data_IF_241985701311
#
_entry.id   IF_241985701311
#
_cell.length_a   1.000
_cell.length_b   1.000
_cell.length_c   1.000
_cell.angle_alpha   90.00
_cell.angle_beta   90.00
_cell.angle_gamma   90.00
#
_symmetry.space_group_name_H-M   'P 1'
#
loop_
_entity.id
_entity.type
_entity.pdbx_description
1 polymer ?
#
# COMPACT_ATOMS: atom_id res chain seq x y z
N UNK A 1 26.86 -22.73 23.06
CA UNK A 1 26.07 -21.90 22.79
C UNK A 1 25.65 -21.28 23.85
N UNK A 2 25.96 -19.95 24.35
CA UNK A 2 25.40 -19.14 25.34
C UNK A 2 23.86 -18.51 24.96
N UNK A 3 23.38 -18.48 23.85
CA UNK A 3 21.96 -17.86 23.21
C UNK A 3 21.42 -19.04 22.09
N UNK A 4 20.08 -19.85 22.55
CA UNK A 4 20.01 -20.11 21.07
C UNK A 4 18.71 -19.19 20.34
N UNK A 5 18.43 -19.72 19.38
CA UNK A 5 17.64 -19.35 18.45
C UNK A 5 17.36 -19.72 17.23
N UNK A 6 16.61 -19.87 17.24
CA UNK A 6 16.07 -20.75 15.38
C UNK A 6 14.81 -20.01 15.25
N UNK A 7 13.80 -19.74 15.62
CA UNK A 7 12.02 -19.24 15.34
C UNK A 7 12.35 -17.98 14.53
N UNK A 8 11.72 -17.55 13.76
CA UNK A 8 11.51 -16.70 12.67
C UNK A 8 10.07 -16.28 13.19
N UNK A 9 9.27 -15.41 12.34
CA UNK A 9 7.83 -15.08 12.35
C UNK A 9 6.92 -16.37 12.88
N UNK A 10 7.11 -17.32 11.39
CA UNK A 10 6.11 -18.58 10.57
C UNK A 10 6.42 -19.16 11.90
N UNK A 11 7.78 -19.99 12.64
CA UNK A 11 8.08 -20.61 14.03
C UNK A 11 7.41 -19.98 14.90
N UNK A 12 7.37 -18.92 15.41
CA UNK A 12 6.89 -17.96 16.78
C UNK A 12 5.15 -18.22 16.59
N UNK A 13 4.94 -18.36 15.46
CA UNK A 13 3.27 -18.59 15.06
C UNK A 13 2.61 -20.22 15.72
N UNK A 14 3.33 -20.92 15.19
CA UNK A 14 2.81 -22.32 14.62
C UNK A 14 3.83 -23.61 15.22
N UNK A 15 5.00 -23.01 16.02
CA UNK A 15 6.10 -23.88 16.53
C UNK A 15 6.10 -24.06 17.97
N UNK A 16 5.11 -24.53 19.03
CA UNK A 16 5.48 -24.59 20.03
C UNK A 16 6.77 -25.04 20.36
N UNK A 17 7.63 -25.03 21.78
CA UNK A 17 8.95 -25.73 21.90
C UNK A 17 10.02 -24.88 21.15
N UNK A 18 9.89 -24.41 20.14
CA UNK A 18 11.06 -23.94 19.37
C UNK A 18 11.74 -22.47 19.64
N UNK A 19 11.21 -22.08 20.46
CA UNK A 19 11.41 -20.41 20.75
C UNK A 19 12.50 -20.08 21.48
N UNK A 20 13.44 -21.49 22.46
CA UNK A 20 14.35 -21.63 23.06
C UNK A 20 14.68 -20.27 23.57
N UNK A 21 15.79 -19.38 24.03
CA UNK A 21 16.43 -18.40 24.60
C UNK A 21 16.31 -17.23 24.08
N UNK A 22 15.56 -16.95 22.42
CA UNK A 22 15.35 -15.79 22.12
C UNK A 22 14.55 -16.46 20.61
N UNK A 23 13.69 -15.23 19.82
CA UNK A 23 13.17 -15.37 18.82
C UNK A 23 13.54 -14.45 17.78
N UNK A 24 13.14 -14.20 16.67
CA UNK A 24 13.78 -13.20 15.84
C UNK A 24 11.67 -12.67 15.07
N UNK A 25 11.64 -11.95 15.76
CA UNK A 25 9.95 -11.25 15.62
C UNK A 25 10.44 -10.33 14.10
N UNK A 26 10.04 -10.74 12.79
CA UNK A 26 9.90 -9.99 11.36
C UNK A 26 8.93 -9.19 11.18
N UNK A 27 8.13 -10.15 9.84
CA UNK A 27 6.98 -9.37 9.59
C UNK A 27 6.04 -9.08 10.62
N UNK A 28 5.88 -10.11 11.38
CA UNK A 28 4.97 -9.83 12.65
C UNK A 28 4.71 -8.87 13.61
N UNK A 29 6.25 -8.23 13.35
CA UNK A 29 6.12 -6.79 14.14
C UNK A 29 5.45 -5.74 13.53
N UNK A 30 5.25 -5.87 12.08
CA UNK A 30 4.51 -5.31 11.54
C UNK A 30 2.58 -5.12 11.93
N UNK A 31 2.50 -6.50 12.37
CA UNK A 31 1.43 -6.80 12.37
C UNK A 31 1.13 -7.44 11.30
N UNK A 32 2.14 -7.95 10.51
CA UNK A 32 1.83 -9.31 8.90
C UNK A 32 1.84 -10.10 9.42
N UNK A 33 0.70 -11.07 8.68
CA UNK A 33 1.10 -12.63 8.51
C UNK A 33 2.28 -12.82 7.65
N UNK A 34 3.34 -13.94 8.56
CA UNK A 34 4.81 -14.64 7.30
C UNK A 34 3.97 -14.77 5.86
N UNK A 35 2.92 -15.75 5.92
CA UNK A 35 2.25 -16.27 4.95
C UNK A 35 0.72 -16.60 5.12
N UNK A 36 -0.12 -17.14 4.00
CA UNK A 36 -1.13 -17.74 3.85
C UNK A 36 -1.31 -19.12 4.82
N UNK A 37 -0.47 -19.85 4.58
CA UNK A 37 -0.66 -21.10 5.43
C UNK A 37 -0.29 -21.16 7.12
N UNK A 38 0.46 -19.80 7.60
CA UNK A 38 0.14 -20.07 9.21
C UNK A 38 -1.05 -19.86 9.83
N UNK A 39 -1.43 -20.17 11.00
CA UNK A 39 -2.58 -20.54 12.10
C UNK A 39 -2.99 -19.00 12.23
N UNK A 40 -3.98 -18.35 11.92
CA UNK A 40 -3.74 -17.15 11.76
C UNK A 40 -4.97 -17.10 13.15
N UNK A 41 -5.20 -17.69 13.84
CA UNK A 41 -6.22 -18.12 15.39
C UNK A 41 -5.10 -17.75 16.42
N UNK A 42 -3.95 -18.44 16.47
CA UNK A 42 -2.68 -18.18 17.42
C UNK A 42 -2.53 -16.45 17.57
N UNK A 43 -2.50 -15.58 17.17
CA UNK A 43 -2.12 -13.98 17.24
C UNK A 43 -2.94 -13.48 15.87
N UNK A 44 -3.48 -12.69 17.05
CA UNK A 44 -4.32 -11.62 16.65
C UNK A 44 -3.81 -10.23 15.59
N UNK A 45 -2.85 -10.33 14.97
CA UNK A 45 -2.00 -9.22 14.41
C UNK A 45 -2.37 -8.06 13.13
N UNK A 46 -2.63 -6.75 13.91
CA UNK A 46 -3.18 -5.82 13.70
C UNK A 46 -1.60 -4.85 12.42
N UNK A 47 -2.26 -4.93 11.55
CA UNK A 47 -1.21 -4.36 10.44
C UNK A 47 -1.34 -2.63 11.13
N UNK A 48 -0.02 -2.42 11.35
CA UNK A 48 0.87 -1.15 11.90
C UNK A 48 1.03 0.03 10.80
N UNK A 49 1.30 -0.13 9.75
CA UNK A 49 1.24 0.41 8.66
C UNK A 49 0.24 0.97 7.41
N UNK A 50 -0.07 1.97 7.34
CA UNK A 50 -0.66 2.62 5.92
C UNK A 50 -0.05 3.56 5.18
N UNK A 51 -0.28 3.10 3.94
CA UNK A 51 0.47 4.28 3.08
C UNK A 51 -0.84 5.22 2.45
N UNK A 52 -0.57 6.40 2.40
CA UNK A 52 -1.67 7.13 1.97
C UNK A 52 -1.03 8.70 1.73
N UNK A 53 -2.15 9.42 0.88
CA UNK A 53 -1.57 10.56 0.58
C UNK A 53 -2.35 11.31 -0.08
N UNK A 54 -2.73 12.28 -1.14
CA UNK A 54 -3.88 13.14 -1.44
C UNK A 54 -3.60 13.35 -3.02
N UNK A 55 -4.89 13.64 -3.72
CA UNK A 55 -4.94 14.51 -5.45
C UNK A 55 -4.13 15.33 -5.28
N UNK A 56 -3.86 15.56 -6.27
CA UNK A 56 -3.11 16.66 -6.50
C UNK A 56 -3.95 17.34 -7.80
N UNK A 57 -4.34 16.87 -8.51
CA UNK A 57 -4.74 17.22 -9.40
C UNK A 57 -6.32 16.13 -10.37
N UNK A 58 -7.22 16.87 -10.92
CA UNK A 58 -8.57 16.34 -11.27
C UNK A 58 -8.71 17.23 -12.63
N UNK A 59 -8.97 16.18 -13.93
CA UNK A 59 -9.16 16.52 -15.19
C UNK A 59 -10.62 15.89 -15.49
N UNK A 60 -11.68 16.25 -16.42
CA UNK A 60 -11.91 15.25 -17.41
C UNK A 60 -11.75 15.12 -18.94
N UNK A 61 -11.85 13.98 -19.18
CA UNK A 61 -11.21 13.62 -20.57
C UNK A 61 -12.20 13.20 -21.57
N UNK A 62 -11.83 13.14 -23.07
CA UNK A 62 -13.27 12.59 -23.62
C UNK A 62 -12.59 11.28 -23.56
N UNK A 63 -13.42 10.61 -24.63
CA UNK A 63 -13.39 9.32 -25.18
C UNK A 63 -12.38 9.01 -26.00
N UNK A 64 -11.16 7.86 -26.03
CA UNK A 64 -9.93 8.31 -27.26
C UNK A 64 -8.75 8.68 -27.13
N UNK A 65 -8.92 8.86 -25.38
CA UNK A 65 -7.64 9.83 -24.85
C UNK A 65 -6.66 9.38 -24.57
N UNK A 66 -5.20 9.00 -24.50
CA UNK A 66 -4.39 8.08 -24.16
C UNK A 66 -3.61 8.66 -22.89
N UNK A 67 -4.10 8.06 -21.57
CA UNK A 67 -3.31 8.02 -19.93
C UNK A 67 -1.88 7.65 -20.00
N UNK A 68 -1.26 8.69 -19.35
CA UNK A 68 0.15 7.70 -18.94
C UNK A 68 0.83 8.11 -20.08
N UNK A 69 2.69 7.27 -19.97
CA UNK A 69 3.41 7.39 -20.77
C UNK A 69 2.82 5.80 -21.97
N UNK A 70 3.23 5.83 -23.42
CA UNK A 70 3.11 5.24 -24.08
C UNK A 70 1.53 4.76 -24.39
N UNK A 71 0.84 5.81 -23.76
CA UNK A 71 -0.88 5.69 -24.25
C UNK A 71 -1.81 3.64 -23.90
N UNK A 72 -0.81 3.36 -22.85
CA UNK A 72 -1.09 2.22 -22.46
C UNK A 72 -2.26 1.46 -22.32
N UNK A 73 -3.32 2.85 -22.00
CA UNK A 73 -5.02 2.66 -21.16
C UNK A 73 -5.29 3.84 -22.12
N UNK A 74 -6.65 4.05 -23.49
CA UNK A 74 -6.97 4.73 -23.88
C UNK A 74 -8.91 4.90 -22.96
N UNK A 75 -8.90 5.94 -22.36
CA UNK A 75 -10.26 6.09 -22.55
C UNK A 75 -11.14 5.69 -23.48
N UNK A 76 -12.24 4.97 -23.48
CA UNK A 76 -13.54 4.41 -24.45
C UNK A 76 -15.03 5.08 -23.95
N UNK A 77 -14.84 6.14 -22.84
CA UNK A 77 -15.86 7.50 -22.46
C UNK A 77 -15.19 8.39 -22.09
N UNK A 78 -15.84 9.52 -21.89
CA UNK A 78 -15.95 10.60 -20.80
C UNK A 78 -15.58 9.98 -19.75
N UNK A 79 -14.19 10.38 -19.31
CA UNK A 79 -13.86 10.38 -17.86
C UNK A 79 -12.91 11.51 -17.21
N UNK A 80 -13.43 10.81 -15.62
CA UNK A 80 -12.41 11.92 -14.52
C UNK A 80 -11.53 11.28 -14.24
N UNK A 81 -10.53 12.25 -14.11
CA UNK A 81 -9.06 11.20 -13.45
C UNK A 81 -8.20 12.10 -12.77
N UNK A 82 -7.89 11.62 -11.78
CA UNK A 82 -7.26 12.03 -10.40
C UNK A 82 -6.13 11.68 -10.37
N UNK A 83 -4.74 12.40 -10.82
CA UNK A 83 -3.63 12.66 -10.41
C UNK A 83 -3.18 12.12 -9.02
N UNK A 84 -2.43 11.43 -8.59
CA UNK A 84 -1.76 11.06 -7.76
C UNK A 84 -0.27 11.28 -7.01
N UNK A 85 0.48 11.81 -6.55
CA UNK A 85 1.81 11.81 -6.54
C UNK A 85 2.57 10.61 -5.89
N UNK A 86 2.75 9.67 -6.20
CA UNK A 86 2.94 8.82 -5.57
C UNK A 86 3.78 7.74 -6.93
N UNK A 87 4.89 7.55 -6.75
CA UNK A 87 5.35 6.34 -7.98
C UNK A 87 6.66 5.64 -7.52
N UNK A 88 7.21 4.90 -8.11
CA UNK A 88 8.16 3.91 -8.20
C UNK A 88 9.74 4.41 -7.20
N UNK A 89 9.87 5.95 -7.46
CA UNK A 89 10.42 6.25 -6.33
C UNK A 89 10.10 6.54 -5.24
N UNK A 90 8.93 6.22 -4.73
CA UNK A 90 8.44 6.05 -3.49
C UNK A 90 8.46 4.54 -2.75
N UNK A 91 8.79 3.78 -3.83
CA UNK A 91 8.62 2.52 -3.49
C UNK A 91 7.04 1.59 -4.13
N UNK A 92 6.35 2.75 -4.81
CA UNK A 92 4.73 1.98 -4.85
C UNK A 92 5.42 0.97 -6.38
N UNK A 93 4.95 -0.08 -6.49
CA UNK A 93 5.09 -1.20 -7.62
C UNK A 93 4.58 -0.85 -8.94
N UNK A 94 5.53 -0.79 -9.72
CA UNK A 94 5.36 -0.34 -11.26
C UNK A 94 4.38 -1.89 -12.23
N UNK A 95 4.38 -2.29 -11.46
CA UNK A 95 3.50 -3.72 -12.06
C UNK A 95 2.31 -3.45 -11.55
N UNK A 96 1.44 -2.69 -11.00
CA UNK A 96 0.23 -2.36 -10.60
C UNK A 96 -0.11 -1.48 -11.91
N UNK A 97 0.70 -1.15 -12.95
CA UNK A 97 0.24 -0.33 -14.26
C UNK A 97 -1.16 -0.94 -14.46
N UNK A 98 -2.16 -0.09 -14.72
CA UNK A 98 -3.45 -0.69 -15.00
C UNK A 98 -4.39 -2.01 -14.63
N UNK A 99 -3.47 -2.55 -13.81
CA UNK A 99 -4.29 -3.36 -12.86
C UNK A 99 -4.74 -3.03 -11.14
N UNK A 100 -3.59 -2.24 -10.47
CA UNK A 100 -4.23 -1.59 -9.04
C UNK A 100 -5.59 -0.80 -9.18
N UNK A 101 -5.86 -0.64 -7.62
CA UNK A 101 -6.47 0.42 -7.23
C UNK A 101 -6.00 1.00 -5.68
N UNK A 102 -6.79 2.02 -5.56
CA UNK A 102 -6.61 3.10 -4.54
C UNK A 102 -8.06 2.94 -3.96
N UNK A 103 -8.07 3.69 -2.72
CA UNK A 103 -9.21 3.62 -1.95
C UNK A 103 -9.49 5.44 -2.12
N UNK A 104 -10.45 6.09 -2.38
CA UNK A 104 -11.14 7.60 -2.37
C UNK A 104 -12.34 8.05 -1.72
N UNK A 105 -12.60 8.12 -0.40
CA UNK A 105 -13.94 8.58 0.04
C UNK A 105 -14.53 7.40 -0.10
N UNK A 106 -13.91 6.32 0.56
CA UNK A 106 -14.41 4.78 0.83
C UNK A 106 -14.65 4.26 -0.59
N UNK A 107 -14.56 4.33 -1.17
CA UNK A 107 -14.64 3.50 -2.99
C UNK A 107 -13.79 3.07 -3.55
N UNK A 108 -13.12 2.31 -4.19
CA UNK A 108 -12.08 1.76 -4.63
C UNK A 108 -12.38 2.69 -6.60
N UNK A 109 -11.06 3.46 -6.90
CA UNK A 109 -10.55 3.68 -8.04
C UNK A 109 -9.70 3.06 -8.88
N UNK A 110 -9.64 2.92 -9.98
CA UNK A 110 -8.60 1.93 -11.02
C UNK A 110 -7.74 2.78 -11.19
N UNK A 111 -6.14 1.74 -10.81
CA UNK A 111 -5.07 2.89 -11.56
C UNK A 111 -5.32 2.03 -13.00
N UNK A 112 -5.45 3.69 -13.89
CA UNK A 112 -5.13 3.48 -15.55
C UNK A 112 -4.14 4.24 -16.12
N UNK A 113 -3.43 3.38 -16.74
CA UNK A 113 -2.19 3.76 -17.40
C UNK A 113 -1.03 3.35 -16.64
N UNK A 114 0.53 3.42 -17.00
CA UNK A 114 1.49 3.44 -15.90
C UNK A 114 1.81 4.27 -14.93
N UNK A 115 2.00 3.53 -14.46
CA UNK A 115 2.95 4.25 -13.47
C UNK A 115 4.42 4.80 -13.16
N UNK A 116 4.14 6.10 -13.06
CA UNK A 116 5.71 7.03 -13.09
C UNK A 116 6.42 6.64 -12.34
N UNK A 117 7.40 7.40 -12.17
CA UNK A 117 8.63 7.73 -10.90
C UNK A 117 7.90 8.54 -9.99
N UNK A 118 7.40 9.41 -10.12
CA UNK A 118 6.48 10.30 -8.97
C UNK A 118 4.92 10.14 -8.74
N UNK A 119 4.07 9.65 -10.05
CA UNK A 119 3.07 9.73 -9.90
C UNK A 119 2.03 8.04 -10.52
N UNK A 120 1.31 8.84 -10.73
CA UNK A 120 -0.04 7.49 -11.22
C UNK A 120 -0.89 8.65 -10.94
N UNK A 121 -2.41 7.64 -12.46
CA UNK A 121 -3.64 8.34 -12.59
C UNK A 121 -4.64 7.31 -12.09
N UNK A 122 -5.65 7.68 -11.79
CA UNK A 122 -6.95 6.69 -11.03
C UNK A 122 -8.17 7.10 -11.93
N UNK A 123 -9.01 6.90 -12.34
CA UNK A 123 -10.17 6.60 -12.57
C UNK A 123 -11.40 7.49 -11.31
N UNK A 124 -11.30 8.12 -11.60
CA UNK A 124 -12.69 8.51 -9.90
C UNK A 124 -14.01 9.16 -10.75
N UNK A 125 -14.54 9.06 -11.49
CA UNK A 125 -15.54 8.90 -12.97
C UNK A 125 -16.59 8.77 -11.98
N UNK A 126 -17.05 7.37 -10.90
CA UNK A 126 -18.29 7.24 -10.29
C UNK A 126 -17.76 7.44 -8.61
N UNK A 127 -16.58 7.95 -8.63
CA UNK A 127 -17.00 8.92 -7.02
C UNK A 127 -17.56 10.17 -7.01
N UNK A 128 -18.31 10.35 -6.40
CA UNK A 128 -19.07 11.05 -6.35
C UNK A 128 -18.66 12.57 -5.37
N UNK A 129 -18.14 13.80 -5.63
CA UNK A 129 -18.06 14.85 -4.67
C UNK A 129 -16.73 14.79 -4.80
N UNK A 130 -15.79 13.93 -5.40
CA UNK A 130 -14.17 13.86 -5.23
C UNK A 130 -13.43 15.09 -5.76
N UNK A 131 -12.39 16.01 -4.93
CA UNK A 131 -12.04 16.93 -5.05
C UNK A 131 -10.31 16.51 -4.77
N UNK A 132 -9.65 17.79 -5.23
CA UNK A 132 -8.09 17.68 -5.10
C UNK A 132 -8.21 18.49 -3.76
N UNK A 133 -6.78 17.46 -2.96
CA UNK A 133 -6.75 17.74 -1.49
C UNK A 133 -7.93 16.06 -0.81
N UNK A 134 -8.37 14.88 -1.32
CA UNK A 134 -9.30 14.27 -0.94
C UNK A 134 -8.30 13.73 -0.72
N UNK A 135 -8.31 12.63 0.61
CA UNK A 135 -7.28 11.51 0.67
C UNK A 135 -7.15 10.13 -0.18
N UNK A 136 -6.21 10.06 -0.64
CA UNK A 136 -5.96 8.61 -1.40
C UNK A 136 -5.36 7.15 0.01
N UNK A 137 -6.05 6.30 -0.25
CA UNK A 137 -5.43 5.53 0.50
C UNK A 137 -4.70 4.12 -0.70
N UNK A 138 -3.65 4.25 -0.19
CA UNK A 138 -2.62 3.35 -1.23
C UNK A 138 -2.78 1.66 -0.65
N UNK A 139 -2.63 1.88 0.79
CA UNK A 139 -2.57 0.70 2.24
C UNK A 139 -3.06 1.20 3.33
N UNK A 140 -4.24 0.80 3.75
CA UNK A 140 -4.68 0.73 4.62
C UNK A 140 -6.27 1.02 4.58
N UNK A 141 -7.32 1.59 5.39
CA UNK A 141 -8.32 1.98 5.78
C UNK A 141 -8.66 3.32 4.76
N UNK A 142 -10.47 3.10 4.49
CA UNK A 142 -10.52 4.52 4.38
C UNK A 142 -12.22 3.89 4.53
N UNK A 143 -13.32 4.49 5.36
CA UNK A 143 -14.44 3.92 5.26
C UNK A 143 -14.61 2.73 6.31
N UNK A 144 -15.17 2.01 5.44
CA UNK A 144 -15.79 0.76 5.59
C UNK A 144 -14.60 -0.11 5.21
N UNK A 145 -13.87 -0.11 4.16
CA UNK A 145 -13.03 -0.37 3.14
C UNK A 145 -11.58 -0.70 3.57
N UNK A 146 -10.85 -1.54 2.94
CA UNK A 146 -9.63 -1.50 3.18
C UNK A 146 -8.92 -2.33 2.18
N UNK A 147 -7.63 -1.86 1.80
CA UNK A 147 -6.66 -2.14 1.31
C UNK A 147 -5.65 -2.84 1.92
N UNK A 148 -5.21 -4.21 2.22
CA UNK A 148 -3.53 -4.54 2.78
C UNK A 148 -3.03 -5.20 2.21
N UNK A 149 -1.50 -5.20 2.78
CA UNK A 149 -0.05 -4.89 2.13
C UNK A 149 -0.35 -6.24 1.31
N UNK A 150 -1.16 -7.30 1.61
CA UNK A 150 -0.87 -8.53 1.16
C UNK A 150 -1.77 -8.49 -0.17
N UNK A 151 -2.79 -7.48 -0.32
CA UNK A 151 -3.54 -7.75 -1.32
C UNK A 151 -2.46 -6.87 -2.41
N UNK A 152 -2.36 -5.86 -2.00
CA UNK A 152 -1.89 -4.95 -2.87
C UNK A 152 -0.04 -5.62 -3.80
N UNK A 153 0.87 -6.29 -2.40
CA UNK A 153 1.47 -6.92 -2.95
C UNK A 153 1.75 -8.27 -4.08
N UNK A 154 0.46 -8.75 -3.64
CA UNK A 154 0.26 -10.05 -4.56
C UNK A 154 -0.25 -9.63 -6.07
N UNK A 155 -1.55 -8.65 -6.25
CA UNK A 155 -1.84 -7.87 -7.10
C UNK A 155 -0.33 -7.29 -8.20
N UNK A 156 0.55 -7.14 -7.31
CA UNK A 156 1.75 -6.10 -7.62
C UNK A 156 3.00 -7.76 -8.67
N UNK A 157 2.26 -8.58 -8.28
CA UNK A 157 3.62 -9.95 -8.39
C UNK A 157 4.89 -10.50 -6.96
N UNK A 158 4.56 -9.80 -6.60
CA UNK A 158 5.33 -9.51 -5.17
C UNK A 158 4.57 -10.26 -4.05
N UNK A 159 5.68 -10.03 -2.66
CA UNK A 159 4.70 -10.49 -1.24
C UNK A 159 4.98 -9.00 -0.24
N UNK A 160 4.21 -9.35 1.00
CA UNK A 160 4.26 -8.04 1.82
C UNK A 160 5.51 -7.58 2.44
N UNK A 161 6.42 -8.55 2.74
CA UNK A 161 7.94 -8.63 2.99
C UNK A 161 9.19 -7.44 2.43
N UNK A 162 8.67 -7.70 0.84
CA UNK A 162 9.83 -7.20 -0.14
C UNK A 162 8.65 -5.63 -0.13
N UNK A 163 7.20 -5.52 -0.50
CA UNK A 163 6.54 -4.56 -0.61
C UNK A 163 6.52 -2.96 0.59
N UNK A 164 6.63 -4.06 1.83
CA UNK A 164 7.00 -2.50 3.25
C UNK A 164 8.54 -2.03 3.42
N UNK A 165 9.95 -3.29 2.72
CA UNK A 165 10.97 -3.16 2.77
C UNK A 165 11.15 -2.09 1.24
N UNK A 166 10.16 -2.12 0.56
CA UNK A 166 10.21 -1.33 -1.03
C UNK A 166 9.90 0.03 -0.61
N UNK A 167 9.38 0.65 0.50
CA UNK A 167 8.53 1.66 0.54
C UNK A 167 10.01 3.20 1.06
N UNK A 168 10.17 3.94 -0.10
CA UNK A 168 11.31 4.72 0.04
C UNK A 168 11.66 5.61 1.15
N UNK A 169 12.94 5.83 1.82
CA UNK A 169 12.77 6.93 2.33
C UNK A 169 12.62 8.43 2.19
N UNK A 170 12.11 8.54 1.30
CA UNK A 170 11.49 9.99 0.32
C UNK A 170 10.22 10.25 1.45
N UNK A 171 9.67 8.81 1.43
CA UNK A 171 7.94 9.06 2.12
C UNK A 171 8.22 9.16 3.42
N UNK A 172 7.66 10.21 3.69
CA UNK A 172 7.67 10.42 5.69
C UNK A 172 6.76 9.12 6.05
N UNK A 173 8.06 9.20 7.74
CA UNK A 173 7.27 8.16 8.28
C UNK A 173 6.25 9.23 9.49
N UNK A 174 4.52 8.79 9.64
CA UNK A 174 3.88 10.02 10.38
C UNK A 174 3.88 8.58 11.65
N UNK A 175 4.07 8.55 12.85
CA UNK A 175 4.18 7.95 14.11
C UNK A 175 2.89 7.89 15.00
N UNK A 176 1.76 7.27 15.07
CA UNK A 176 0.21 7.45 15.01
C UNK A 176 -0.13 6.55 16.50
N UNK A 177 -0.12 6.97 17.70
CA UNK A 177 -0.63 6.24 19.06
C UNK A 177 -1.63 6.59 19.60
N UNK A 178 -2.48 5.94 20.05
CA UNK A 178 -3.73 6.22 20.52
C UNK A 178 -4.78 7.33 20.05
N UNK A 179 -4.45 7.04 18.39
CA UNK A 179 -4.92 8.10 17.51
C UNK A 179 -4.66 9.61 17.35
N UNK A 180 -3.54 9.86 18.13
CA UNK A 180 -2.61 10.95 18.10
C UNK A 180 -1.08 10.68 17.42
N UNK A 181 -0.97 11.99 16.85
CA UNK A 181 0.42 11.84 15.66
C UNK A 181 1.23 12.19 17.40
N UNK A 182 2.28 11.87 17.23
CA UNK A 182 3.65 11.71 17.65
C UNK A 182 4.28 12.24 17.69
N UNK A 183 4.69 11.77 16.15
CA UNK A 183 6.17 12.12 15.65
C UNK A 183 5.94 12.44 13.65
N UNK A 184 6.75 13.19 13.35
CA UNK A 184 6.72 12.89 11.81
C UNK A 184 8.52 12.90 11.42
N UNK A 185 8.65 11.42 10.87
CA UNK A 185 10.37 11.77 10.75
C UNK A 185 10.39 11.74 8.97
N UNK A 186 11.02 12.54 8.55
CA UNK A 186 11.93 13.09 7.28
C UNK A 186 13.10 13.17 7.32
N UNK A 187 13.32 11.87 6.00
CA UNK A 187 14.46 11.43 6.01
C UNK A 187 15.48 12.19 5.02
N UNK A 188 16.32 13.55 5.41
CA UNK A 188 17.26 14.60 4.67
C UNK A 188 17.72 13.17 3.25
N UNK A 189 18.49 14.05 3.05
CA UNK A 189 18.47 14.03 1.56
C UNK A 189 20.47 13.63 1.80
#
# INVERSE_FOLDING_TARGET
IPIKHVSNSASIIDLDGFRKDMVRSGIITYGLYPSEEVSKDVLDLRPAMELKTHIVYIKEVEAGEGISYNHTYVTDKKTKIATIPVGYADGYPRSLSSKGKVLIRGQYAPIIGRICMDQFMVDVTDIEGVSVMDEVTLVGHDGNKMLTVEEVANEAGSFNYEFVCGIGKRVPRVYIRNGEMKETEYFEK
#
